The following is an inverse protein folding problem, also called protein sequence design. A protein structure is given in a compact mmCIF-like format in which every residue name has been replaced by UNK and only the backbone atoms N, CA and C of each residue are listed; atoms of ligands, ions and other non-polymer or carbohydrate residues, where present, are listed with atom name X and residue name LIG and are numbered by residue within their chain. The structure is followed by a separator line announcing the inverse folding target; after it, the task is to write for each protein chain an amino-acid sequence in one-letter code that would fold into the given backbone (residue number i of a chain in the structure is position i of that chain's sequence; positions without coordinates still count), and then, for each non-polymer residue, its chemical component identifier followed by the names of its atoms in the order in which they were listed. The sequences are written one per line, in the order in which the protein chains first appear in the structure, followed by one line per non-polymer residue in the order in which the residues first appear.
data_IF_704928313421
#
_entry.id   IF_704928313421
#
_cell.length_a   1.000
_cell.length_b   1.000
_cell.length_c   1.000
_cell.angle_alpha   90.00
_cell.angle_beta   90.00
_cell.angle_gamma   90.00
#
_symmetry.space_group_name_H-M   'P 1'
#
loop_
_entity.id
_entity.type
_entity.pdbx_description
1 polymer ?
#
# COMPACT_ATOMS: atom_id res chain seq x y z
N UNK A 1 -17.47 -39.69 -5.53
CA UNK A 1 -16.13 -40.08 -5.11
C UNK A 1 -15.84 -38.63 -4.06
N UNK A 2 -16.61 -37.27 -3.74
CA UNK A 2 -16.69 -36.54 -3.18
C UNK A 2 -17.32 -36.36 -1.97
N UNK A 3 -18.44 -37.51 -1.91
CA UNK A 3 -19.32 -37.92 -0.46
C UNK A 3 -18.37 -38.59 0.35
N UNK A 4 -17.33 -39.64 -0.46
CA UNK A 4 -16.51 -40.24 0.56
C UNK A 4 -15.13 -39.87 1.19
N UNK A 5 -14.84 -38.68 0.28
CA UNK A 5 -13.96 -37.34 0.46
C UNK A 5 -14.18 -36.53 1.52
N UNK A 6 -15.65 -36.31 1.82
CA UNK A 6 -16.28 -35.64 2.64
C UNK A 6 -16.05 -36.52 4.05
N UNK A 7 -16.75 -37.44 4.14
CA UNK A 7 -16.67 -39.00 5.19
C UNK A 7 -15.21 -38.84 5.85
N UNK A 8 -14.45 -39.06 5.08
CA UNK A 8 -12.91 -39.63 5.13
C UNK A 8 -12.24 -38.25 5.56
N UNK A 9 -12.55 -37.61 5.22
CA UNK A 9 -12.24 -35.36 6.30
C UNK A 9 -12.77 -35.82 7.62
N UNK A 10 -14.33 -36.04 7.83
CA UNK A 10 -14.61 -35.81 8.73
C UNK A 10 -14.02 -36.36 10.00
N UNK A 11 -14.34 -38.23 9.39
CA UNK A 11 -13.71 -39.64 10.47
C UNK A 11 -12.38 -38.78 10.53
N UNK A 12 -11.19 -37.88 9.74
CA UNK A 12 -10.33 -38.29 10.27
C UNK A 12 -9.81 -36.87 11.53
N UNK A 13 -10.91 -36.21 10.74
CA UNK A 13 -11.03 -34.56 11.75
C UNK A 13 -11.54 -34.91 13.06
N UNK A 14 -12.46 -35.87 13.41
CA UNK A 14 -12.72 -36.19 14.73
C UNK A 14 -11.76 -37.16 15.79
N UNK A 15 -10.94 -37.92 14.65
CA UNK A 15 -9.75 -38.74 15.28
C UNK A 15 -8.62 -37.94 15.80
N UNK A 16 -8.66 -36.94 14.63
CA UNK A 16 -7.69 -35.98 15.27
C UNK A 16 -7.72 -34.93 16.27
N UNK A 17 -8.56 -34.41 16.39
CA UNK A 17 -9.36 -32.98 17.26
C UNK A 17 -8.73 -33.23 19.01
N UNK A 18 -9.33 -34.76 19.18
CA UNK A 18 -8.12 -35.01 20.70
C UNK A 18 -7.10 -34.76 20.60
N UNK A 19 -6.17 -35.29 19.42
CA UNK A 19 -4.62 -35.55 19.72
C UNK A 19 -4.40 -34.11 19.59
N UNK A 20 -4.70 -33.32 18.27
CA UNK A 20 -4.69 -31.50 18.21
C UNK A 20 -5.14 -30.84 19.79
N UNK A 21 -6.20 -31.39 20.28
CA UNK A 21 -6.13 -30.21 21.69
C UNK A 21 -5.73 -31.32 22.92
N UNK A 22 -5.36 -32.20 22.86
CA UNK A 22 -3.84 -32.98 23.82
C UNK A 22 -2.55 -31.96 23.85
N UNK A 23 -2.32 -31.89 22.65
CA UNK A 23 -0.83 -31.47 21.76
C UNK A 23 -0.67 -29.81 21.90
N UNK A 24 -1.66 -28.99 22.40
CA UNK A 24 -1.87 -27.94 22.41
C UNK A 24 -1.13 -26.78 22.53
N UNK A 25 -0.24 -27.20 23.56
CA UNK A 25 1.26 -25.93 22.79
C UNK A 25 2.12 -26.14 21.82
N UNK A 26 2.18 -27.28 20.98
CA UNK A 26 3.11 -27.46 20.10
C UNK A 26 2.37 -27.05 18.61
N UNK A 27 0.99 -27.08 18.34
CA UNK A 27 1.15 -26.72 17.33
C UNK A 27 0.70 -25.54 17.04
N UNK A 28 0.99 -24.16 17.95
CA UNK A 28 0.91 -23.06 17.57
C UNK A 28 2.33 -22.64 17.03
N UNK A 29 3.42 -23.01 17.89
CA UNK A 29 4.88 -22.98 17.18
C UNK A 29 5.01 -23.43 15.92
N UNK A 30 4.62 -24.51 15.53
CA UNK A 30 4.72 -25.25 13.79
C UNK A 30 3.86 -23.95 13.19
N UNK A 31 2.55 -23.71 13.42
CA UNK A 31 1.86 -23.34 12.55
C UNK A 31 2.60 -21.88 12.31
N UNK A 32 3.15 -20.88 13.70
CA UNK A 32 4.03 -19.14 13.76
C UNK A 32 5.25 -20.12 12.95
N UNK A 33 6.29 -21.23 13.02
CA UNK A 33 7.38 -21.25 12.08
C UNK A 33 7.01 -21.54 10.91
N UNK A 34 5.50 -21.65 10.22
CA UNK A 34 5.55 -22.08 8.71
C UNK A 34 4.77 -20.84 8.47
N UNK A 35 3.99 -20.23 9.08
CA UNK A 35 3.46 -18.98 8.58
C UNK A 35 4.05 -17.42 8.69
N UNK A 36 4.66 -17.70 9.71
CA UNK A 36 5.90 -16.40 9.56
C UNK A 36 6.55 -16.09 8.55
N UNK A 37 7.50 -16.99 7.59
CA UNK A 37 8.33 -17.05 6.62
C UNK A 37 7.50 -17.16 5.51
N UNK A 38 6.23 -17.92 5.86
CA UNK A 38 5.44 -17.53 4.31
C UNK A 38 4.97 -16.19 4.23
N UNK A 39 4.07 -15.72 4.99
CA UNK A 39 3.70 -14.28 5.02
C UNK A 39 5.22 -13.66 4.88
N UNK A 40 6.03 -13.76 5.60
CA UNK A 40 6.93 -12.93 5.53
C UNK A 40 7.65 -12.60 3.99
N UNK A 41 7.74 -13.98 3.64
CA UNK A 41 8.51 -14.51 1.82
C UNK A 41 7.41 -13.88 1.17
N UNK A 42 5.59 -14.04 1.78
CA UNK A 42 5.15 -13.35 0.47
C UNK A 42 5.16 -11.38 0.57
N UNK A 43 5.28 -10.98 1.74
CA UNK A 43 5.52 -9.56 2.19
C UNK A 43 7.01 -9.08 1.83
N UNK A 44 7.83 -9.85 2.11
CA UNK A 44 9.53 -9.48 1.46
C UNK A 44 9.55 -9.81 -0.22
N UNK A 45 8.66 -11.03 -0.88
CA UNK A 45 8.15 -11.13 -2.12
C UNK A 45 8.11 -9.94 -2.70
N UNK A 46 6.45 -9.39 -2.23
CA UNK A 46 5.77 -8.27 -2.69
C UNK A 46 7.00 -7.20 -2.69
N UNK A 47 7.44 -7.21 -1.50
CA UNK A 47 8.35 -5.61 -1.07
C UNK A 47 9.94 -5.66 -2.14
N UNK A 48 10.32 -7.49 -1.74
CA UNK A 48 11.30 -7.23 -2.42
C UNK A 48 11.59 -7.04 -3.70
N UNK A 49 10.82 -7.11 -4.33
CA UNK A 49 10.33 -7.00 -6.03
C UNK A 49 10.26 -5.52 -6.30
N UNK A 50 9.43 -4.86 -4.92
CA UNK A 50 9.27 -3.33 -5.04
C UNK A 50 10.26 -2.48 -4.92
N UNK A 51 11.12 -2.96 -4.02
CA UNK A 51 12.58 -2.39 -3.55
C UNK A 51 13.53 -2.65 -4.74
N UNK A 52 13.71 -4.07 -5.36
CA UNK A 52 14.79 -4.37 -6.31
C UNK A 52 13.89 -3.59 -7.90
N UNK A 53 13.10 -3.34 -7.96
CA UNK A 53 12.06 -2.28 -8.73
C UNK A 53 12.26 -0.58 -8.79
N UNK A 54 12.52 -0.21 -7.63
CA UNK A 54 12.83 1.15 -6.94
C UNK A 54 14.21 1.59 -7.23
N UNK A 55 14.97 0.74 -6.64
CA UNK A 55 16.51 0.33 -7.27
C UNK A 55 17.00 0.28 -8.52
N UNK A 56 16.65 -0.36 -9.35
CA UNK A 56 16.63 -0.57 -10.51
C UNK A 56 16.41 0.60 -11.27
N UNK A 57 15.15 1.07 -11.03
CA UNK A 57 14.28 2.59 -11.63
C UNK A 57 15.60 4.01 -11.77
N UNK A 58 15.97 3.96 -10.28
CA UNK A 58 16.89 4.56 -9.97
C UNK A 58 18.36 4.92 -10.26
N UNK A 59 18.68 3.69 -10.34
CA UNK A 59 19.94 3.63 -11.43
C UNK A 59 20.05 3.84 -12.57
N UNK A 60 18.87 2.84 -13.17
CA UNK A 60 18.67 3.54 -14.91
C UNK A 60 18.72 5.00 -15.12
N UNK A 61 17.58 5.65 -14.52
CA UNK A 61 17.29 6.96 -14.33
C UNK A 61 18.89 7.72 -14.14
N UNK A 62 19.66 7.29 -13.43
CA UNK A 62 20.85 7.70 -12.66
C UNK A 62 22.02 7.87 -14.25
N UNK A 63 21.48 6.46 -15.02
CA UNK A 63 22.52 6.48 -15.94
C UNK A 63 22.22 6.92 -17.20
N UNK A 64 20.84 8.12 -17.29
CA UNK A 64 20.47 8.74 -18.10
C UNK A 64 19.19 7.67 -18.85
N UNK A 65 19.33 6.23 -18.52
CA UNK A 65 18.54 5.42 -19.75
C UNK A 65 16.87 5.68 -19.09
N UNK A 66 16.17 6.95 -19.42
CA UNK A 66 14.87 6.78 -19.08
C UNK A 66 14.08 5.31 -19.41
N UNK A 67 13.34 5.66 -18.10
CA UNK A 67 12.88 4.16 -18.21
C UNK A 67 11.74 4.03 -18.44
N UNK A 68 10.82 3.26 -18.76
CA UNK A 68 9.52 2.56 -19.56
C UNK A 68 9.04 2.92 -18.00
N UNK A 69 8.24 3.95 -17.90
CA UNK A 69 7.04 3.74 -16.63
C UNK A 69 7.46 5.41 -15.93
N UNK A 70 8.35 6.19 -16.24
CA UNK A 70 8.47 7.41 -15.37
C UNK A 70 6.96 8.27 -15.98
N UNK A 71 6.39 7.82 -16.94
CA UNK A 71 5.06 8.87 -17.65
C UNK A 71 4.13 8.16 -16.69
N UNK A 72 3.82 7.36 -16.07
CA UNK A 72 2.88 7.30 -15.11
C UNK A 72 2.97 7.73 -13.76
N UNK A 73 4.21 8.23 -13.08
CA UNK A 73 4.50 8.61 -11.65
C UNK A 73 4.26 10.58 -12.59
N UNK A 74 4.87 10.64 -13.62
CA UNK A 74 4.54 12.31 -14.47
C UNK A 74 3.44 12.39 -14.58
N UNK A 75 2.67 11.84 -14.81
CA UNK A 75 1.12 12.02 -15.03
C UNK A 75 0.52 11.97 -13.40
N UNK A 76 0.69 10.88 -13.24
CA UNK A 76 0.06 11.48 -10.99
C UNK A 76 0.60 12.54 -10.71
N UNK A 77 1.87 13.28 -10.89
CA UNK A 77 2.34 14.22 -10.72
C UNK A 77 1.82 15.26 -10.59
N UNK A 78 1.72 15.35 -12.53
CA UNK A 78 1.43 16.76 -13.21
C UNK A 78 0.01 16.69 -12.93
N UNK A 79 -0.74 16.07 -12.58
CA UNK A 79 -2.36 15.95 -12.25
C UNK A 79 -2.70 16.62 -10.86
N UNK A 80 -1.79 15.82 -9.85
CA UNK A 80 -1.45 16.89 -8.26
C UNK A 80 -1.03 18.36 -8.67
N UNK A 81 0.11 18.39 -9.23
CA UNK A 81 0.46 19.81 -9.83
C UNK A 81 -0.04 20.92 -10.39
N UNK A 82 -1.25 20.10 -11.42
CA UNK A 82 -2.57 21.34 -12.13
C UNK A 82 -3.67 21.36 -10.86
N UNK A 83 -3.35 20.66 -9.91
CA UNK A 83 -5.15 20.35 -8.78
C UNK A 83 -4.27 21.80 -7.89
N UNK A 84 -3.07 21.85 -7.60
CA UNK A 84 -2.06 22.69 -6.65
C UNK A 84 -2.26 24.28 -7.25
N UNK A 85 -2.09 24.36 -8.48
CA UNK A 85 -2.03 25.58 -9.05
C UNK A 85 -3.34 26.87 -8.74
N UNK A 86 -4.17 25.59 -9.33
CA UNK A 86 -5.78 26.15 -9.56
C UNK A 86 -6.28 26.74 -8.20
N UNK A 87 -6.14 26.34 -7.04
CA UNK A 87 -6.46 25.87 -5.61
C UNK A 87 -5.46 26.93 -5.30
N UNK A 88 -3.77 27.59 -5.41
CA UNK A 88 -3.42 28.44 -5.11
C UNK A 88 -3.64 29.67 -5.90
N UNK A 89 -4.47 30.00 -7.15
CA UNK A 89 -4.53 30.97 -7.64
C UNK A 89 -6.29 31.48 -7.27
N UNK A 90 -6.98 30.66 -6.77
CA UNK A 90 -8.06 30.59 -6.60
C UNK A 90 -7.75 31.37 -5.27
N UNK A 91 -6.93 30.96 -4.08
CA UNK A 91 -6.73 31.22 -2.72
C UNK A 91 -6.45 32.88 -3.43
N UNK A 92 -5.34 32.82 -3.82
CA UNK A 92 -4.74 34.36 -4.57
C UNK A 92 -5.72 35.45 -5.03
N UNK A 93 -6.39 35.13 -5.78
CA UNK A 93 -7.70 35.86 -6.25
C UNK A 93 -8.80 36.51 -4.70
N UNK A 94 -9.26 35.32 -4.58
CA UNK A 94 -10.14 35.84 -2.99
C UNK A 94 -9.30 36.46 -1.81
N UNK A 95 -7.98 35.91 -1.77
CA UNK A 95 -7.34 36.82 -0.86
C UNK A 95 -6.66 38.33 -1.20
N UNK A 96 -6.82 37.99 -2.27
CA UNK A 96 -6.60 40.17 -3.24
C UNK A 96 -8.43 40.31 -2.28
N UNK A 97 -9.29 40.13 -2.77
CA UNK A 97 -10.76 40.38 -2.95
C UNK A 97 -10.98 40.77 -1.01
N UNK A 98 -10.37 39.64 -0.52
CA UNK A 98 -10.70 39.89 1.16
C UNK A 98 -9.48 40.92 1.31
N UNK A 99 -7.93 41.01 1.13
CA UNK A 99 -7.56 42.25 1.38
C UNK A 99 -8.00 43.71 1.14
N UNK A 100 -8.63 43.90 -0.28
CA UNK A 100 -9.23 44.48 -0.70
C UNK A 100 -10.59 45.31 0.02
N UNK A 101 -11.15 44.38 0.35
CA UNK A 101 -12.36 44.76 1.33
C UNK A 101 -12.02 45.15 3.06
N UNK A 102 -10.96 44.60 3.06
CA UNK A 102 -10.22 45.40 4.38
C UNK A 102 -9.64 46.63 4.42
N UNK A 103 -8.78 46.79 3.14
CA UNK A 103 -8.73 48.34 2.73
C UNK A 103 -9.50 48.92 2.45
N UNK A 104 -10.51 48.76 2.39
CA UNK A 104 -12.14 49.44 1.57
C UNK A 104 -13.01 49.44 3.16
N UNK A 105 -12.81 49.20 4.36
CA UNK A 105 -13.08 48.97 5.06
C UNK A 105 -12.43 49.80 6.02
N UNK A 106 -11.10 49.77 5.93
CA UNK A 106 -10.70 51.24 6.69
C UNK A 106 -9.93 52.43 6.16
N UNK A 107 -11.09 52.99 4.98
CA UNK A 107 -10.41 54.50 4.67
C UNK A 107 -11.23 55.23 5.77
N UNK A 108 -10.28 56.12 6.42
CA UNK A 108 -10.23 57.25 7.17
C UNK A 108 -10.52 57.22 8.60
N UNK A 109 -9.20 57.08 9.06
CA UNK A 109 -8.56 57.67 10.50
C UNK A 109 -7.43 58.75 10.48
#
# INVERSE_FOLDING_TARGET
LTGFTITAIVLGFIVFAPIIVLTSPFWLPIFVLVFVPLVGFLSLCGFGVAAVAVLSWVYRYSRGLHPPGSDRFDYARNRIATTAREVKDYAKEYGGYLHSKVKDAAPGA
#
